data_IF_206242484779
#
_entry.id   IF_206242484779
#
_cell.length_a   1.000
_cell.length_b   1.000
_cell.length_c   1.000
_cell.angle_alpha   90.00
_cell.angle_beta   90.00
_cell.angle_gamma   90.00
#
_symmetry.space_group_name_H-M   'P 1'
#
loop_
_entity.id
_entity.type
_entity.pdbx_description
1 polymer ?
#
# COMPACT_ATOMS: atom_id res chain seq x y z
N UNK A 1 -19.76 -43.16 10.74
CA UNK A 1 -19.34 -42.34 11.73
C UNK A 1 -18.43 -41.64 10.69
N UNK A 2 -18.72 -40.63 9.75
CA UNK A 2 -17.66 -39.96 8.39
C UNK A 2 -16.77 -38.67 9.24
N UNK A 3 -15.81 -39.19 9.68
CA UNK A 3 -14.71 -37.98 10.22
C UNK A 3 -14.38 -36.97 8.54
N UNK A 4 -15.14 -35.92 9.31
CA UNK A 4 -15.24 -34.52 8.62
C UNK A 4 -13.82 -33.96 8.04
N UNK A 5 -13.42 -34.45 6.94
CA UNK A 5 -11.97 -33.60 6.30
C UNK A 5 -12.00 -31.90 6.60
N UNK A 6 -11.36 -31.84 7.29
CA UNK A 6 -12.03 -30.00 7.25
C UNK A 6 -12.22 -29.50 5.66
N UNK A 7 -12.78 -28.59 5.52
CA UNK A 7 -13.20 -28.18 3.69
C UNK A 7 -11.98 -27.43 3.40
N UNK A 8 -11.10 -26.65 4.08
CA UNK A 8 -9.55 -26.16 3.18
C UNK A 8 -8.80 -25.83 4.37
N UNK A 9 -7.53 -25.91 4.00
CA UNK A 9 -6.53 -26.05 4.33
C UNK A 9 -5.85 -24.78 4.21
N UNK A 10 -5.12 -23.70 5.80
CA UNK A 10 -4.78 -22.37 5.37
C UNK A 10 -3.71 -23.07 5.46
N UNK A 11 -2.41 -22.80 4.24
CA UNK A 11 -0.79 -22.96 3.91
C UNK A 11 -0.88 -21.35 4.35
N UNK A 12 -0.17 -21.20 5.53
CA UNK A 12 0.71 -20.27 6.27
C UNK A 12 1.88 -20.45 5.17
N UNK A 13 2.28 -20.74 4.34
CA UNK A 13 3.80 -21.57 3.76
C UNK A 13 4.57 -20.01 3.08
N UNK A 14 3.79 -19.44 2.81
CA UNK A 14 4.50 -18.59 1.46
C UNK A 14 5.43 -17.21 2.06
N UNK A 15 3.96 -16.63 2.54
CA UNK A 15 3.89 -15.39 3.20
C UNK A 15 3.37 -14.65 4.23
N UNK A 16 3.97 -13.98 4.99
CA UNK A 16 3.18 -13.13 6.00
C UNK A 16 3.04 -11.19 5.61
N UNK A 17 2.28 -11.07 6.35
CA UNK A 17 1.93 -9.36 6.61
C UNK A 17 2.25 -8.80 7.65
N UNK A 18 2.76 -8.24 7.71
CA UNK A 18 4.05 -7.31 9.00
C UNK A 18 3.57 -5.68 8.86
N UNK A 19 3.51 -5.39 10.30
CA UNK A 19 3.69 -3.82 10.11
C UNK A 19 4.36 -3.20 11.08
N UNK A 20 5.25 -2.12 10.85
CA UNK A 20 6.24 -1.48 12.13
C UNK A 20 5.64 -0.72 13.15
N UNK A 21 5.29 -1.66 14.29
CA UNK A 21 4.75 -1.06 15.27
C UNK A 21 5.20 0.25 15.85
N UNK A 22 6.80 0.61 15.53
CA UNK A 22 7.12 2.08 16.66
C UNK A 22 7.36 3.08 15.79
N UNK A 23 6.27 4.08 15.71
CA UNK A 23 6.14 5.30 15.22
C UNK A 23 7.31 6.57 15.61
N UNK A 24 6.99 7.42 14.69
CA UNK A 24 7.69 8.78 15.37
C UNK A 24 7.03 9.77 14.29
N UNK A 25 6.85 10.89 15.41
CA UNK A 25 6.08 12.70 14.51
C UNK A 25 6.97 12.97 13.30
N UNK A 26 8.42 12.71 13.31
CA UNK A 26 9.18 12.92 12.60
C UNK A 26 9.43 11.75 11.02
N UNK A 27 9.20 10.89 11.34
CA UNK A 27 8.59 9.53 9.80
C UNK A 27 8.32 10.43 8.79
N UNK A 28 8.60 10.42 8.05
CA UNK A 28 7.38 10.61 6.69
C UNK A 28 6.49 10.02 6.29
N UNK A 29 7.07 8.53 7.31
CA UNK A 29 5.47 7.53 6.62
C UNK A 29 5.44 7.16 8.41
N UNK A 30 3.92 7.09 8.74
CA UNK A 30 3.33 6.84 9.87
C UNK A 30 3.32 5.19 9.70
N UNK A 31 2.37 4.86 9.06
CA UNK A 31 2.03 3.35 8.54
C UNK A 31 3.05 2.93 7.89
N UNK A 32 4.02 1.99 8.09
CA UNK A 32 4.78 1.08 6.92
C UNK A 32 4.42 -0.43 6.96
N UNK A 33 3.76 -0.87 6.15
CA UNK A 33 3.40 -2.28 5.98
C UNK A 33 4.04 -3.03 4.82
N UNK A 34 4.45 -4.25 4.91
CA UNK A 34 5.02 -5.16 4.08
C UNK A 34 4.73 -6.73 4.33
N UNK A 35 5.00 -7.75 3.03
CA UNK A 35 4.71 -8.89 2.69
C UNK A 35 6.21 -9.28 3.20
N UNK A 36 6.70 -9.96 3.95
CA UNK A 36 7.18 -11.24 4.62
C UNK A 36 7.49 -12.49 4.12
N UNK A 37 8.97 -13.17 3.86
CA UNK A 37 8.30 -14.94 3.45
C UNK A 37 7.91 -15.19 4.90
N UNK A 38 7.70 -16.41 5.36
CA UNK A 38 7.20 -17.28 5.72
C UNK A 38 8.17 -17.58 6.71
N UNK A 39 7.63 -16.75 8.31
CA UNK A 39 9.45 -16.96 9.32
C UNK A 39 8.87 -16.28 10.53
N UNK A 40 10.17 -16.70 11.34
CA UNK A 40 9.46 -15.85 12.73
C UNK A 40 10.10 -14.61 12.32
N UNK A 41 9.18 -13.54 13.11
CA UNK A 41 9.15 -12.15 13.55
C UNK A 41 9.61 -11.85 14.66
N UNK A 42 9.91 -10.49 14.79
CA UNK A 42 9.99 -9.69 15.93
C UNK A 42 8.71 -9.11 16.50
N UNK A 43 8.72 -8.33 17.82
CA UNK A 43 7.33 -7.57 18.01
C UNK A 43 7.18 -6.24 17.80
N UNK A 44 7.96 -5.97 17.05
CA UNK A 44 8.39 -4.52 16.38
C UNK A 44 7.71 -4.84 15.38
N UNK A 45 7.47 -6.00 14.57
CA UNK A 45 7.04 -6.33 13.57
C UNK A 45 5.85 -7.56 13.49
N UNK A 46 4.62 -6.58 13.99
CA UNK A 46 3.39 -6.98 14.37
C UNK A 46 2.67 -8.06 13.10
N UNK A 47 2.52 -9.16 13.05
CA UNK A 47 1.22 -10.11 11.79
C UNK A 47 0.34 -9.59 12.27
N UNK A 48 -0.40 -9.24 10.64
CA UNK A 48 -1.36 -9.50 10.39
C UNK A 48 -2.04 -10.79 9.26
N UNK A 49 -3.13 -11.29 10.06
CA UNK A 49 -3.31 -12.69 9.59
C UNK A 49 -4.58 -12.25 8.95
N UNK A 50 -5.11 -13.30 7.85
CA UNK A 50 -6.10 -13.45 7.28
C UNK A 50 -6.91 -14.67 7.34
N UNK A 51 -7.93 -14.94 8.07
CA UNK A 51 -9.22 -15.90 7.56
C UNK A 51 -9.15 -16.42 6.63
N UNK A 52 -8.64 -17.75 5.74
CA UNK A 52 -9.30 -18.49 4.73
C UNK A 52 -8.67 -17.50 3.45
N UNK A 53 -7.69 -16.90 3.49
CA UNK A 53 -7.53 -15.63 2.67
C UNK A 53 -6.43 -15.80 1.55
N UNK A 54 -6.38 -16.30 0.47
CA UNK A 54 -5.79 -16.14 -0.63
C UNK A 54 -4.45 -15.03 -0.56
N UNK A 55 -3.33 -15.10 -1.32
CA UNK A 55 -2.27 -14.37 -1.38
C UNK A 55 -2.97 -13.22 -2.28
N UNK A 56 -3.92 -12.35 -3.10
CA UNK A 56 -4.40 -11.32 -3.15
C UNK A 56 -4.92 -10.79 -2.43
N UNK A 57 -5.22 -11.30 -1.20
CA UNK A 57 -6.21 -10.12 0.12
C UNK A 57 -4.93 -9.52 0.86
N UNK A 58 -3.52 -10.06 0.31
CA UNK A 58 -2.10 -9.84 1.40
C UNK A 58 -1.80 -8.78 0.27
N UNK A 59 -1.84 -9.18 -1.04
CA UNK A 59 -1.38 -7.61 -1.72
C UNK A 59 -2.24 -6.45 -1.66
N UNK A 60 -3.26 -6.52 -1.51
CA UNK A 60 -4.61 -5.53 -1.48
C UNK A 60 -4.25 -4.63 -0.50
N UNK A 61 -4.42 -5.84 0.56
CA UNK A 61 -3.98 -4.78 2.33
C UNK A 61 -3.22 -4.22 2.64
N UNK A 62 -1.74 -4.72 2.23
CA UNK A 62 -0.48 -4.17 2.07
C UNK A 62 -0.60 -2.97 1.23
N UNK A 63 -1.23 -3.06 0.40
CA UNK A 63 -0.95 -1.68 -0.78
C UNK A 63 -1.94 -0.72 -0.33
N UNK A 64 -3.16 -1.13 0.33
CA UNK A 64 -3.84 0.02 0.88
C UNK A 64 -3.06 0.32 2.22
N UNK A 65 -2.71 -0.46 2.78
CA UNK A 65 -1.84 0.39 4.44
C UNK A 65 -0.83 1.04 4.13
N UNK A 66 -0.04 0.72 2.32
CA UNK A 66 0.79 2.34 2.57
C UNK A 66 0.37 2.90 1.72
N UNK A 67 -0.82 3.20 1.99
CA UNK A 67 -1.42 4.67 0.54
C UNK A 67 -1.12 5.62 1.74
N UNK A 68 -0.68 6.76 1.02
CA UNK A 68 -0.97 7.81 1.74
C UNK A 68 -2.21 8.49 2.42
N UNK A 69 -3.32 8.68 1.31
CA UNK A 69 -4.69 8.86 2.29
C UNK A 69 -4.90 7.76 3.59
N UNK A 70 -4.45 6.58 3.79
CA UNK A 70 -4.97 5.64 5.13
C UNK A 70 -3.36 6.01 5.95
N UNK A 71 -2.12 6.59 5.23
CA UNK A 71 -0.69 6.91 6.15
C UNK A 71 -1.92 8.33 7.04
N UNK A 72 -1.95 9.42 6.12
CA UNK A 72 -2.86 10.12 6.96
C UNK A 72 -3.83 10.25 7.76
N UNK A 73 -5.13 9.35 7.51
CA UNK A 73 -5.58 9.15 8.36
C UNK A 73 -5.39 8.24 9.68
N UNK A 74 -4.37 7.53 9.75
CA UNK A 74 -3.55 6.81 10.82
C UNK A 74 -3.08 7.83 11.94
N UNK A 75 -2.29 9.17 10.80
CA UNK A 75 -1.25 10.06 11.59
C UNK A 75 -2.68 10.77 12.33
N UNK A 76 -3.74 11.41 11.98
CA UNK A 76 -4.70 11.86 12.98
C UNK A 76 -5.01 11.19 13.89
N UNK A 77 -5.14 9.72 14.02
CA UNK A 77 -5.19 8.87 14.89
C UNK A 77 -4.43 8.52 16.27
N UNK A 78 -3.13 8.48 15.65
CA UNK A 78 -1.88 8.27 16.17
C UNK A 78 -1.18 9.29 17.57
N UNK A 79 -1.23 9.29 18.21
CA UNK A 79 -0.55 10.53 19.37
C UNK A 79 0.70 9.82 19.80
N UNK A 80 0.90 8.03 20.30
CA UNK A 80 1.87 7.77 20.35
C UNK A 80 2.94 7.51 19.78
N UNK A 81 4.41 6.40 20.10
CA UNK A 81 5.15 6.16 19.29
C UNK A 81 4.90 4.25 18.51
N UNK A 82 3.73 4.36 19.49
CA UNK A 82 3.47 2.56 19.08
C UNK A 82 2.08 2.80 18.17
N UNK A 83 2.00 1.84 17.14
CA UNK A 83 0.86 1.73 15.98
C UNK A 83 -0.38 1.06 16.84
N UNK A 84 0.04 -0.05 17.62
CA UNK A 84 -0.83 -1.08 18.51
C UNK A 84 -1.98 -1.84 17.52
N UNK A 85 -2.09 -2.72 18.23
CA UNK A 85 -3.43 -3.53 17.53
C UNK A 85 -4.89 -2.74 17.47
N UNK A 86 -4.67 -1.88 18.45
CA UNK A 86 -6.38 -1.35 18.70
C UNK A 86 -6.60 -0.21 17.35
N UNK A 87 -5.35 0.77 17.44
CA UNK A 87 -5.94 1.72 16.07
C UNK A 87 -5.50 1.06 14.56
N UNK A 88 -4.86 -0.49 14.45
CA UNK A 88 -4.71 -1.72 13.47
C UNK A 88 -6.24 -1.55 12.83
N UNK A 89 -6.94 -2.09 14.01
CA UNK A 89 -8.58 -2.91 13.86
C UNK A 89 -9.27 -1.67 13.36
N UNK A 90 -8.64 -0.38 13.44
CA UNK A 90 -10.00 0.86 13.45
C UNK A 90 -9.31 1.45 11.59
N UNK A 91 -8.33 1.19 11.32
CA UNK A 91 -8.00 2.05 9.99
C UNK A 91 -9.00 1.34 9.26
N UNK A 92 -8.83 2.67 7.70
CA UNK A 92 -10.25 2.43 7.12
C UNK A 92 -9.67 1.09 6.12
N UNK A 93 -9.31 0.15 6.11
CA UNK A 93 -9.14 -0.57 5.29
C UNK A 93 -10.19 -1.15 4.31
N UNK A 94 -9.90 -1.04 2.95
CA UNK A 94 -11.17 -0.86 1.93
C UNK A 94 -11.61 -2.89 2.17
N UNK A 95 -12.83 -3.14 1.96
CA UNK A 95 -13.53 -4.23 1.95
C UNK A 95 -13.11 -4.86 0.61
N UNK A 96 -13.05 -5.81 0.73
CA UNK A 96 -12.93 -6.89 -0.63
C UNK A 96 -13.97 -6.60 -1.82
N UNK A 97 -15.04 -6.09 -1.70
CA UNK A 97 -16.05 -5.74 -3.07
C UNK A 97 -15.36 -4.67 -3.47
N UNK A 98 -14.79 -3.87 -2.71
CA UNK A 98 -14.25 -2.76 -3.20
C UNK A 98 -13.33 -2.58 -4.25
N UNK A 99 -12.31 -3.55 -4.35
CA UNK A 99 -11.14 -3.75 -5.04
C UNK A 99 -12.17 -4.40 -6.44
N UNK A 100 -13.58 -4.95 -6.45
CA UNK A 100 -13.67 -6.01 -7.75
C UNK A 100 -14.76 -4.59 -8.46
N UNK A 101 -14.69 -3.50 -7.95
CA UNK A 101 -15.54 -2.55 -8.88
C UNK A 101 -14.67 -2.03 -9.80
N UNK A 102 -14.92 -1.77 -10.90
CA UNK A 102 -14.44 -1.14 -12.22
C UNK A 102 -13.46 0.28 -12.07
N UNK A 103 -12.63 0.89 -12.17
CA UNK A 103 -12.42 1.89 -11.92
C UNK A 103 -12.65 2.55 -13.66
N UNK A 104 -12.67 4.23 -13.35
CA UNK A 104 -12.56 4.78 -14.41
C UNK A 104 -11.95 4.93 -15.74
N UNK A 105 -10.78 4.01 -15.61
CA UNK A 105 -9.96 3.50 -16.64
C UNK A 105 -10.88 2.18 -17.32
N UNK A 106 -12.09 1.31 -16.79
CA UNK A 106 -12.25 0.35 -17.23
C UNK A 106 -11.63 -1.22 -17.08
N UNK A 107 -10.28 -1.13 -16.24
CA UNK A 107 -10.10 -2.00 -15.00
C UNK A 107 -10.55 -2.17 -14.07
N UNK A 108 -10.59 -3.45 -13.61
CA UNK A 108 -10.86 -3.45 -11.94
C UNK A 108 -9.92 -2.82 -10.90
N UNK A 109 -10.13 -2.80 -9.95
CA UNK A 109 -8.87 -2.11 -9.20
C UNK A 109 -8.07 -2.84 -8.50
N UNK A 110 -8.72 -4.40 -8.51
CA UNK A 110 -7.60 -5.11 -8.56
C UNK A 110 -6.83 -5.03 -9.26
N UNK A 111 -6.77 -5.33 -10.43
CA UNK A 111 -6.35 -5.76 -12.00
C UNK A 111 -4.99 -4.47 -11.80
N UNK A 112 -5.59 -3.25 -11.11
CA UNK A 112 -4.35 -2.29 -11.38
C UNK A 112 -3.55 -2.51 -10.18
N UNK A 113 -3.91 -3.01 -9.25
CA UNK A 113 -3.00 -2.68 -8.14
C UNK A 113 -2.24 -4.25 -7.62
N UNK A 114 -2.74 -5.33 -7.84
CA UNK A 114 -1.66 -6.61 -8.15
C UNK A 114 -0.45 -6.41 -8.62
N UNK A 115 -0.84 -5.89 -10.11
CA UNK A 115 0.96 -6.12 -10.70
C UNK A 115 1.51 -4.66 -9.88
N UNK A 116 1.16 -3.81 -10.40
CA UNK A 116 1.97 -2.45 -8.92
C UNK A 116 2.85 -3.45 -7.96
N UNK A 117 1.85 -3.66 -7.22
CA UNK A 117 2.34 -4.14 -5.15
C UNK A 117 3.21 -5.73 -5.68
N UNK A 118 2.99 -6.28 -6.47
CA UNK A 118 4.01 -7.25 -6.78
C UNK A 118 5.56 -6.67 -7.46
N UNK A 119 5.29 -6.10 -8.57
CA UNK A 119 6.86 -5.10 -8.65
C UNK A 119 7.28 -4.61 -7.70
N UNK A 120 6.81 -4.08 -6.47
CA UNK A 120 7.45 -3.51 -5.49
C UNK A 120 8.13 -4.08 -4.71
N UNK A 121 7.30 -5.55 -4.77
CA UNK A 121 7.56 -7.02 -3.59
C UNK A 121 8.50 -7.80 -3.39
N UNK A 122 8.48 -8.51 -4.99
CA UNK A 122 9.11 -9.11 -5.45
C UNK A 122 10.16 -8.76 -5.99
N UNK A 123 11.58 -8.60 -5.58
CA UNK A 123 12.41 -8.48 -5.32
C UNK A 123 13.73 -8.91 -4.91
N UNK A 124 13.70 -10.67 -4.34
CA UNK A 124 14.22 -11.27 -3.86
C UNK A 124 13.82 -12.90 -4.12
N UNK A 125 14.62 -13.71 -4.62
CA UNK A 125 13.74 -15.16 -4.55
C UNK A 125 13.58 -15.77 -3.71
N UNK A 126 13.32 -15.28 -2.32
CA UNK A 126 12.61 -15.46 -0.97
C UNK A 126 11.23 -15.25 -1.06
N UNK A 127 10.71 -14.30 -1.79
CA UNK A 127 9.34 -14.50 -2.23
C UNK A 127 8.55 -14.80 -3.62
N UNK A 128 9.54 -15.46 -4.34
CA UNK A 128 8.82 -16.69 -5.23
C UNK A 128 7.79 -17.01 -5.39
N UNK A 129 7.69 -17.71 -3.57
CA UNK A 129 6.16 -18.37 -4.11
C UNK A 129 4.80 -17.73 -3.66
N UNK A 130 4.94 -16.79 -3.37
CA UNK A 130 3.85 -15.33 -2.99
C UNK A 130 3.93 -14.73 -4.65
N UNK A 131 5.08 -14.66 -5.43
CA UNK A 131 4.59 -14.54 -6.60
C UNK A 131 3.68 -15.33 -7.51
N UNK A 132 4.60 -16.37 -6.89
CA UNK A 132 3.86 -17.47 -7.82
C UNK A 132 2.21 -17.54 -7.53
N UNK A 133 1.94 -17.42 -6.33
CA UNK A 133 0.83 -17.47 -5.91
C UNK A 133 -0.27 -15.78 -6.46
N UNK A 134 0.39 -15.12 -6.97
CA UNK A 134 -0.54 -14.08 -7.42
C UNK A 134 0.00 -14.26 -8.98
N UNK A 135 0.57 -15.34 -9.41
CA UNK A 135 0.12 -15.53 -10.99
C UNK A 135 1.60 -15.56 -12.33
N UNK A 136 2.59 -14.94 -10.79
CA UNK A 136 3.72 -14.28 -12.05
C UNK A 136 4.78 -15.77 -11.44
N UNK A 137 5.69 -15.70 -12.80
CA UNK A 137 6.16 -17.20 -12.25
C UNK A 137 7.88 -16.36 -13.46
N UNK A 138 8.11 -15.21 -13.21
CA UNK A 138 9.08 -14.68 -13.72
C UNK A 138 10.33 -14.73 -12.54
N UNK A 139 11.63 -13.90 -13.04
CA UNK A 139 12.40 -13.58 -12.10
C UNK A 139 12.10 -12.45 -11.27
N UNK A 140 13.09 -11.94 -9.81
CA UNK A 140 12.54 -11.34 -9.06
C UNK A 140 12.99 -9.82 -9.59
N UNK A 141 12.00 -8.56 -9.72
CA UNK A 141 12.30 -7.57 -9.88
C UNK A 141 13.62 -6.66 -9.57
N UNK A 142 14.42 -6.39 -10.43
CA UNK A 142 15.88 -5.41 -10.56
C UNK A 142 15.22 -3.81 -9.56
N UNK A 143 16.03 -3.64 -8.45
CA UNK A 143 16.14 -2.19 -7.74
C UNK A 143 15.95 -1.16 -8.62
N UNK A 144 14.86 -0.31 -8.61
CA UNK A 144 15.34 0.47 -9.75
C UNK A 144 14.32 2.10 -8.84
N UNK A 145 15.05 2.65 -8.06
CA UNK A 145 14.54 3.68 -6.90
C UNK A 145 13.17 4.65 -7.83
N UNK A 146 13.28 4.94 -9.21
CA UNK A 146 12.71 5.68 -9.48
C UNK A 146 11.37 5.40 -10.11
N UNK A 147 11.40 4.01 -10.51
CA UNK A 147 9.87 3.24 -10.99
C UNK A 147 9.36 2.69 -9.86
N UNK A 148 9.90 2.46 -8.75
CA UNK A 148 9.47 1.95 -7.66
C UNK A 148 8.66 3.45 -6.97
N UNK A 149 9.28 4.55 -7.22
CA UNK A 149 8.51 5.81 -6.62
C UNK A 149 7.14 6.10 -7.51
N UNK A 150 7.83 6.14 -8.63
CA UNK A 150 6.30 5.91 -10.02
C UNK A 150 4.96 4.99 -9.41
N UNK A 151 5.42 3.61 -9.21
CA UNK A 151 4.21 2.70 -8.53
C UNK A 151 3.56 3.19 -7.51
N UNK A 152 4.37 4.07 -6.09
CA UNK A 152 3.93 3.66 -5.27
C UNK A 152 2.96 5.34 -5.51
N UNK A 153 3.67 6.09 -6.16
CA UNK A 153 2.35 7.34 -5.97
C UNK A 153 1.59 7.13 -7.72
N UNK A 154 1.10 5.86 -8.47
CA UNK A 154 0.21 5.42 -8.74
C UNK A 154 -0.95 4.58 -7.95
N UNK A 155 -0.22 3.74 -6.95
CA UNK A 155 -0.77 3.33 -5.70
C UNK A 155 -1.39 4.08 -5.22
N UNK A 156 -1.00 5.42 -4.66
CA UNK A 156 -1.47 6.10 -4.01
C UNK A 156 -3.20 7.23 -4.47
N UNK A 157 -2.50 7.33 -5.84
CA UNK A 157 -3.51 7.66 -6.66
C UNK A 157 -5.10 6.92 -6.86
N UNK A 158 -4.41 5.55 -6.99
CA UNK A 158 -6.05 4.51 -7.02
C UNK A 158 -6.86 4.55 -5.89
N UNK A 159 -5.75 4.41 -4.27
CA UNK A 159 -6.60 4.31 -3.39
C UNK A 159 -7.52 5.74 -2.96
N UNK A 160 -7.17 7.14 -3.08
CA UNK A 160 -7.41 8.24 -3.49
C UNK A 160 -8.77 8.21 -4.07
N UNK A 161 -8.83 7.43 -5.24
CA UNK A 161 -10.02 7.19 -5.96
C UNK A 161 -10.60 6.12 -5.07
N UNK A 162 -10.53 5.23 -4.89
CA UNK A 162 -11.26 3.91 -4.69
C UNK A 162 -11.94 4.93 -2.64
N UNK A 163 -10.90 5.63 -2.02
CA UNK A 163 -12.10 6.53 -0.91
C UNK A 163 -12.60 7.27 -0.91
N UNK A 164 -12.99 7.53 -2.46
CA UNK A 164 -14.00 8.49 -3.05
C UNK A 164 -12.93 10.20 -2.28
N UNK A 165 -11.72 10.56 -2.75
CA UNK A 165 -11.62 11.54 -2.36
C UNK A 165 -11.97 12.74 -3.77
N UNK A 166 -12.26 13.86 -3.70
CA UNK A 166 -11.63 14.63 -4.38
C UNK A 166 -10.34 15.04 -4.72
N UNK A 167 -9.91 15.63 -5.97
CA UNK A 167 -8.45 16.00 -6.22
C UNK A 167 -7.89 17.32 -4.88
N UNK A 168 -8.78 18.20 -4.50
CA UNK A 168 -8.83 19.12 -3.69
C UNK A 168 -8.35 18.19 -2.10
N UNK A 169 -9.47 17.47 -1.82
CA UNK A 169 -8.99 16.39 -0.76
C UNK A 169 -7.83 16.07 -0.87
N UNK A 170 -7.48 15.38 -1.80
CA UNK A 170 -5.64 14.71 -1.98
C UNK A 170 -4.34 15.76 -2.07
N UNK A 171 -5.28 16.65 -2.55
CA UNK A 171 -3.72 18.01 -2.61
C UNK A 171 -3.87 18.60 -0.77
N UNK A 172 -5.02 18.85 -0.40
CA UNK A 172 -5.07 18.71 1.46
C UNK A 172 -4.21 17.83 1.87
N UNK A 173 -4.96 16.46 1.65
CA UNK A 173 -3.78 15.45 2.55
C UNK A 173 -2.41 15.03 2.24
N UNK A 174 -1.91 15.99 0.88
CA UNK A 174 -0.49 15.63 0.53
C UNK A 174 0.63 16.86 1.22
N UNK A 175 -0.45 17.74 1.55
CA UNK A 175 0.34 19.19 1.47
C UNK A 175 -0.53 20.14 2.64
N UNK A 176 -1.48 20.33 3.32
CA UNK A 176 -1.61 21.11 3.91
C UNK A 176 -0.79 21.55 4.17
N UNK A 177 -1.32 23.54 4.43
CA UNK A 177 -0.68 24.36 4.96
C UNK A 177 -0.87 24.41 6.48
N UNK A 178 -0.20 25.13 7.17
CA UNK A 178 0.18 25.43 8.41
C UNK A 178 -1.00 25.85 9.34
N UNK A 179 -1.68 25.55 10.48
CA UNK A 179 -0.91 24.47 11.04
C UNK A 179 -0.94 23.18 11.16
N UNK A 180 -1.61 22.71 9.91
CA UNK A 180 -1.95 21.05 9.75
C UNK A 180 -1.13 20.64 9.16
N UNK A 181 0.41 20.82 8.63
CA UNK A 181 1.08 20.35 7.93
C UNK A 181 1.22 18.74 8.35
N UNK A 182 0.71 17.99 6.86
CA UNK A 182 0.84 16.17 6.90
C UNK A 182 1.74 15.38 6.86
N UNK A 183 2.08 15.54 5.78
CA UNK A 183 3.88 15.60 5.68
C UNK A 183 4.87 16.03 5.37
N UNK A 184 5.47 17.08 6.96
CA UNK A 184 6.58 17.86 6.24
C UNK A 184 7.74 16.85 5.90
N UNK A 185 8.05 16.26 7.20
CA UNK A 185 9.73 15.39 6.69
C UNK A 185 9.64 14.99 5.23
N UNK A 186 8.65 14.36 4.46
CA UNK A 186 8.61 13.70 3.63
C UNK A 186 8.52 14.78 2.47
N UNK A 187 7.81 15.78 2.54
CA UNK A 187 8.27 17.20 1.86
C UNK A 187 9.45 17.75 1.82
N UNK A 188 9.63 18.14 2.77
CA UNK A 188 11.18 18.65 3.44
C UNK A 188 12.21 17.75 2.05
N UNK A 189 12.38 16.47 2.79
CA UNK A 189 13.77 15.65 2.13
C UNK A 189 13.73 15.70 0.73
N UNK A 190 12.35 15.44 -0.05
CA UNK A 190 12.36 15.45 -1.23
C UNK A 190 12.47 16.88 -2.10
N UNK A 191 12.61 17.71 -1.30
CA UNK A 191 12.58 19.10 -1.82
C UNK A 191 13.87 19.32 -1.82
N UNK A 192 15.06 18.65 -0.58
CA UNK A 192 16.26 18.94 -0.55
C UNK A 192 17.19 17.99 -1.68
N UNK A 193 16.21 16.87 -2.11
CA UNK A 193 16.95 15.55 -2.59
C UNK A 193 16.69 15.79 -4.01
N UNK A 194 15.83 16.37 -4.76
CA UNK A 194 15.05 16.63 -5.71
C UNK A 194 14.78 17.71 -6.54
N UNK A 195 14.57 19.19 -5.35
CA UNK A 195 14.81 20.13 -5.81
C UNK A 195 13.11 20.79 -5.71
N UNK A 196 12.11 19.35 -5.69
CA UNK A 196 10.50 19.70 -5.95
C UNK A 196 10.30 18.74 -4.71
N UNK A 197 8.46 19.06 -4.58
CA UNK A 197 7.87 17.98 -3.73
C UNK A 197 7.42 16.83 -5.02
N UNK A 198 8.30 15.87 -5.39
CA UNK A 198 7.80 14.50 -6.38
C UNK A 198 6.80 13.94 -6.18
N UNK A 199 6.62 13.40 -4.87
CA UNK A 199 5.59 12.77 -4.50
C UNK A 199 4.05 13.76 -4.70
N UNK A 200 3.91 14.82 -4.47
CA UNK A 200 2.59 15.87 -4.74
C UNK A 200 2.55 15.17 -6.04
N UNK A 201 3.51 16.13 -6.77
CA UNK A 201 3.17 15.90 -8.50
C UNK A 201 3.25 14.77 -9.32
N UNK A 202 3.47 13.41 -8.75
CA UNK A 202 3.05 12.59 -9.53
C UNK A 202 2.08 11.78 -9.04
N UNK A 203 1.41 11.88 -7.57
CA UNK A 203 0.55 11.27 -7.01
C UNK A 203 -0.79 12.08 -7.72
N UNK A 204 -0.53 13.60 -7.60
CA UNK A 204 -1.76 14.14 -8.37
C UNK A 204 -2.20 13.88 -9.88
N UNK A 205 -0.76 13.80 -11.11
CA UNK A 205 -0.97 13.65 -12.12
C UNK A 205 -1.41 12.26 -12.14
N UNK A 206 -1.10 11.10 -11.29
CA UNK A 206 -1.65 9.70 -11.67
C UNK A 206 -3.21 9.52 -11.22
N UNK A 207 -3.70 11.17 -10.45
CA UNK A 207 -4.71 10.82 -9.93
C UNK A 207 -6.20 11.42 -11.20
N UNK A 208 -5.08 12.08 -11.98
CA UNK A 208 -5.77 13.31 -13.19
C UNK A 208 -5.93 11.99 -14.15
N UNK A 209 -5.03 11.13 -14.43
CA UNK A 209 -5.05 10.42 -15.43
C UNK A 209 -5.90 9.29 -14.96
N UNK A 210 -6.67 8.82 -14.12
CA UNK A 210 -7.38 7.73 -13.70
C UNK A 210 -8.64 8.88 -13.43
N UNK A 211 -8.59 10.14 -13.20
CA UNK A 211 -10.09 10.67 -13.64
C UNK A 211 -10.39 11.08 -15.33
N UNK A 212 -9.78 11.30 -15.89
CA UNK A 212 -9.79 11.20 -17.80
C UNK A 212 -9.93 9.90 -18.23
N UNK A 213 -10.41 9.05 -17.53
CA UNK A 213 -10.40 7.57 -17.90
C UNK A 213 -8.68 6.80 -18.48
N UNK A 214 -7.84 7.18 -17.89
CA UNK A 214 -6.48 6.81 -18.46
C UNK A 214 -6.09 5.80 -17.27
N UNK A 215 -4.72 5.27 -18.06
CA UNK A 215 -4.47 4.05 -16.71
C UNK A 215 -3.43 4.89 -15.97
N UNK A 216 -3.27 4.78 -14.85
CA UNK A 216 -2.36 6.11 -14.40
C UNK A 216 -0.81 5.52 -14.37
N UNK A 217 -0.78 4.47 -15.39
CA UNK A 217 1.14 4.61 -15.44
C UNK A 217 1.63 5.86 -15.67
N UNK A 218 2.76 5.73 -15.21
CA UNK A 218 3.66 7.67 -15.12
C UNK A 218 4.82 6.76 -16.02
N UNK A 219 4.95 7.78 -17.23
CA UNK A 219 6.29 7.63 -17.72
C UNK A 219 7.53 8.73 -17.22
N UNK A 220 8.27 8.76 -17.90
CA UNK A 220 9.37 9.64 -17.67
C UNK A 220 8.35 10.94 -17.96
N UNK A 221 7.76 11.92 -17.20
CA UNK A 221 6.96 12.97 -17.07
C UNK A 221 8.00 14.18 -16.47
#
# INVERSE_FOLDING_TARGET
MNQGTPLFHIDYENALQVFRDITNSTNERTVISGNVPFGPVGNNAPLLTYLQSKAVAYALVVSNMNSIPLDWSARMSIGGVHMSFFYVKQFPVLPPEAYLKVSNCGSQWVQLIVPRMLELTYTSEEMREFAEDLGYTGDPFDWDEQRRHYIQSELDAIFAHMYGLTRADLEWILDAEAPSVSFPSLKQNEIRRFGEYRTQRLVLHAFNLIAQGENPELTEI
#
